data_IF_342867108590
#
_entry.id   IF_342867108590
#
_cell.length_a   1.000
_cell.length_b   1.000
_cell.length_c   1.000
_cell.angle_alpha   90.00
_cell.angle_beta   90.00
_cell.angle_gamma   90.00
#
_symmetry.space_group_name_H-M   'P 1'
#
loop_
_entity.id
_entity.type
_entity.pdbx_description
1 polymer ?
#
# COMPACT_ATOMS: atom_id res chain seq x y z
N UNK A 1 -5.60 16.44 21.06
CA UNK A 1 -6.00 15.58 19.73
C UNK A 1 -4.33 15.10 19.00
N UNK A 2 -4.01 13.86 19.25
CA UNK A 2 -2.62 13.25 18.93
C UNK A 2 -2.60 12.72 17.73
N UNK A 3 -1.58 13.61 17.08
CA UNK A 3 -1.46 12.83 15.88
C UNK A 3 -0.63 11.60 16.12
N UNK A 4 -1.48 10.99 14.77
CA UNK A 4 -1.16 9.23 14.60
C UNK A 4 0.16 9.13 14.71
N UNK A 5 1.51 8.84 15.22
CA UNK A 5 2.74 8.81 15.34
C UNK A 5 2.81 7.54 14.42
N UNK A 6 2.64 7.55 13.22
CA UNK A 6 3.09 6.20 12.54
C UNK A 6 4.71 6.26 12.84
N UNK A 7 5.05 4.74 12.59
CA UNK A 7 6.60 4.79 13.34
C UNK A 7 7.55 5.09 12.31
N UNK A 8 8.52 5.41 12.73
CA UNK A 8 9.60 6.22 12.20
C UNK A 8 10.02 6.03 10.46
N UNK A 9 9.39 4.83 10.08
CA UNK A 9 9.68 4.60 8.64
C UNK A 9 8.73 3.80 7.86
N UNK A 10 7.52 4.40 7.48
CA UNK A 10 6.71 4.39 6.67
C UNK A 10 7.09 5.49 5.65
N UNK A 11 7.55 5.02 4.69
CA UNK A 11 8.12 6.36 3.54
C UNK A 11 6.32 6.19 2.63
N UNK A 12 5.70 7.42 2.34
CA UNK A 12 4.77 7.31 1.56
C UNK A 12 5.50 7.93 0.31
N UNK A 13 6.39 7.04 -0.83
CA UNK A 13 6.27 7.38 -1.76
C UNK A 13 5.33 8.17 -2.67
N UNK A 14 4.72 9.29 -2.52
CA UNK A 14 3.68 9.68 -3.83
C UNK A 14 4.37 10.87 -4.89
N UNK A 15 4.57 9.88 -5.68
CA UNK A 15 5.09 10.25 -6.79
C UNK A 15 4.38 11.47 -7.64
N UNK A 16 3.23 12.07 -7.79
CA UNK A 16 2.42 12.35 -8.69
C UNK A 16 1.62 13.62 -8.35
N UNK A 17 2.07 14.10 -6.97
CA UNK A 17 1.46 15.35 -5.99
C UNK A 17 2.94 16.47 -5.40
N UNK A 18 4.11 16.02 -5.52
CA UNK A 18 4.93 16.18 -4.78
C UNK A 18 5.32 17.87 -4.06
N UNK A 19 5.12 18.95 -4.93
CA UNK A 19 4.72 20.01 -4.89
C UNK A 19 4.07 20.29 -3.47
N UNK A 20 2.63 20.15 -3.65
CA UNK A 20 1.47 20.54 -2.55
C UNK A 20 1.61 19.55 -1.29
N UNK A 21 2.65 18.76 -1.10
CA UNK A 21 3.29 17.92 -0.28
C UNK A 21 3.94 18.81 0.94
N UNK A 22 4.97 19.20 0.22
CA UNK A 22 5.93 20.30 0.86
C UNK A 22 5.97 21.49 1.17
N UNK A 23 4.79 22.70 0.56
CA UNK A 23 4.71 23.75 0.51
C UNK A 23 3.08 24.13 1.68
N UNK A 24 2.36 22.75 1.56
CA UNK A 24 0.77 23.00 2.51
C UNK A 24 0.37 22.03 2.75
N UNK A 25 1.11 21.00 2.24
CA UNK A 25 0.39 19.82 2.91
C UNK A 25 -0.96 19.15 2.47
N UNK A 26 -1.64 18.07 3.05
CA UNK A 26 -2.90 17.87 2.51
C UNK A 26 -3.89 18.12 3.58
N UNK A 27 -4.94 18.76 2.93
CA UNK A 27 -6.50 18.48 4.41
C UNK A 27 -6.72 17.56 3.59
N UNK A 28 -7.09 16.23 4.71
CA UNK A 28 -7.90 15.27 4.94
C UNK A 28 -9.39 15.63 5.58
N UNK A 29 -10.15 15.35 4.79
CA UNK A 29 -11.66 15.22 5.87
C UNK A 29 -12.21 13.90 5.29
N UNK A 30 -12.48 13.14 6.14
CA UNK A 30 -12.79 11.77 6.39
C UNK A 30 -13.70 11.20 7.11
N UNK A 31 -15.27 11.51 6.70
CA UNK A 31 -16.22 11.07 7.57
C UNK A 31 -16.34 9.85 8.20
N UNK A 32 -15.24 9.16 8.39
CA UNK A 32 -15.13 7.64 8.68
C UNK A 32 -13.73 8.42 10.07
N UNK A 33 -12.91 9.32 10.20
CA UNK A 33 -11.51 9.44 10.82
C UNK A 33 -11.37 10.46 10.97
N UNK A 34 -12.15 11.29 10.64
CA UNK A 34 -11.91 12.57 11.12
C UNK A 34 -11.86 13.65 10.42
N UNK A 35 -11.56 14.99 10.35
CA UNK A 35 -10.46 16.09 9.24
C UNK A 35 -9.08 16.49 10.09
N UNK A 36 -8.09 16.22 9.39
CA UNK A 36 -7.05 16.43 9.77
C UNK A 36 -6.58 18.07 8.45
N UNK A 37 -5.90 19.15 9.03
CA UNK A 37 -5.56 19.90 8.27
C UNK A 37 -4.09 20.24 7.89
N UNK A 38 -3.45 20.72 6.90
CA UNK A 38 -2.40 20.52 6.50
C UNK A 38 -1.67 19.03 6.84
N UNK A 39 -1.90 18.00 6.99
CA UNK A 39 -1.36 16.49 7.15
C UNK A 39 -0.53 16.47 6.40
N UNK A 40 0.93 16.22 6.33
CA UNK A 40 2.82 15.59 6.10
C UNK A 40 2.57 14.21 6.37
N UNK A 41 3.26 14.20 5.40
CA UNK A 41 3.92 12.78 5.51
C UNK A 41 5.58 13.00 6.22
N UNK A 42 6.58 12.15 6.77
CA UNK A 42 7.59 12.48 7.09
C UNK A 42 8.70 13.27 5.93
N UNK A 43 8.91 12.51 5.05
CA UNK A 43 9.26 12.98 3.88
C UNK A 43 8.24 12.58 2.30
N UNK A 44 9.09 13.51 1.57
CA UNK A 44 8.69 13.81 0.40
C UNK A 44 8.88 13.48 -0.43
N UNK A 45 9.93 12.73 -1.45
CA UNK A 45 11.07 12.28 -2.54
C UNK A 45 10.21 12.60 -3.96
N UNK A 46 10.76 12.68 -5.34
CA UNK A 46 10.56 13.18 -6.43
C UNK A 46 10.52 11.69 -7.52
N UNK A 47 11.62 10.76 -6.92
CA UNK A 47 12.00 9.95 -7.80
C UNK A 47 11.96 8.29 -6.74
N UNK A 48 11.63 7.05 -7.39
CA UNK A 48 12.20 5.86 -6.97
C UNK A 48 13.46 6.18 -6.69
N UNK A 49 14.89 6.97 -7.44
CA UNK A 49 16.42 6.73 -7.16
C UNK A 49 16.19 7.63 -6.02
N UNK A 50 15.91 8.91 -6.03
CA UNK A 50 15.98 9.80 -4.66
C UNK A 50 15.24 9.19 -3.27
N UNK A 51 14.51 8.08 -3.03
CA UNK A 51 14.09 7.66 -2.42
C UNK A 51 14.64 6.36 -2.31
N UNK A 52 15.28 5.57 -2.94
CA UNK A 52 16.55 4.41 -3.02
C UNK A 52 17.98 4.90 -2.25
N UNK A 53 18.09 6.73 -2.42
CA UNK A 53 19.84 7.13 -1.71
C UNK A 53 19.49 7.31 -0.60
N UNK A 54 17.98 7.91 0.16
CA UNK A 54 18.18 8.50 1.01
C UNK A 54 18.05 7.63 2.42
N UNK A 55 17.67 6.76 1.96
CA UNK A 55 17.69 5.46 3.18
C UNK A 55 17.93 3.75 2.67
N UNK A 56 18.72 3.07 3.34
CA UNK A 56 19.24 2.18 3.34
C UNK A 56 18.50 0.90 3.18
N UNK A 57 17.40 1.29 3.62
CA UNK A 57 16.16 -0.10 3.79
C UNK A 57 15.04 0.75 4.10
N UNK A 58 13.70 0.17 3.97
CA UNK A 58 12.28 0.04 4.27
C UNK A 58 11.76 -1.40 4.93
N UNK A 59 11.03 -0.89 5.69
CA UNK A 59 10.19 -1.85 6.25
C UNK A 59 9.17 -2.53 5.63
N UNK A 60 8.17 -1.49 4.80
CA UNK A 60 7.57 -2.00 4.00
C UNK A 60 7.63 -0.81 2.53
N UNK A 61 7.40 -1.44 1.80
CA UNK A 61 7.22 -0.77 0.43
C UNK A 61 5.80 -0.82 0.05
N UNK A 62 4.74 0.40 0.07
CA UNK A 62 3.15 0.23 -0.11
C UNK A 62 3.27 0.51 -1.48
N UNK A 63 2.93 0.05 -2.31
CA UNK A 63 2.21 0.51 -4.01
C UNK A 63 1.00 0.61 -3.81
N UNK A 64 0.13 2.00 -4.06
CA UNK A 64 -0.86 2.32 -4.60
C UNK A 64 -1.44 2.78 -5.65
N UNK A 65 -0.42 2.98 -6.52
CA UNK A 65 -0.78 3.05 -8.39
C UNK A 65 -1.05 2.40 -8.98
N UNK A 66 -1.95 2.64 -9.84
CA UNK A 66 -2.28 1.87 -10.82
C UNK A 66 -1.68 0.73 -11.76
N UNK A 67 -2.37 -0.29 -11.40
CA UNK A 67 -1.24 -1.66 -11.74
C UNK A 67 -1.48 -1.64 -13.65
N UNK A 68 -0.14 -1.06 -14.19
CA UNK A 68 -1.17 -1.31 -16.18
C UNK A 68 0.46 -1.78 -16.62
N UNK A 69 0.63 -3.24 -16.43
CA UNK A 69 1.32 -4.49 -16.43
C UNK A 69 1.76 -4.29 -18.05
N UNK A 70 0.79 -3.93 -19.59
CA UNK A 70 0.79 -3.57 -20.70
C UNK A 70 1.89 -2.21 -20.78
N UNK A 71 2.21 -1.30 -19.94
CA UNK A 71 2.87 -0.14 -19.59
C UNK A 71 3.91 -0.53 -19.26
N UNK A 72 4.41 -0.67 -18.19
CA UNK A 72 5.14 -0.57 -17.04
C UNK A 72 4.93 -1.40 -15.94
N UNK A 73 5.30 -2.57 -15.88
CA UNK A 73 5.33 -3.55 -14.36
C UNK A 73 5.94 -2.97 -13.43
N UNK A 74 5.36 -3.36 -11.80
CA UNK A 74 5.47 -3.24 -10.72
C UNK A 74 6.71 -2.91 -10.78
N UNK A 75 7.59 -4.22 -10.74
CA UNK A 75 9.16 -3.90 -10.51
C UNK A 75 9.83 -3.65 -11.65
N UNK A 76 9.68 -2.91 -12.46
CA UNK A 76 10.14 -1.99 -13.26
C UNK A 76 10.28 -0.37 -13.03
N UNK A 77 8.99 -0.10 -12.23
CA UNK A 77 9.17 1.49 -11.82
C UNK A 77 9.16 1.50 -10.41
N UNK A 78 9.32 0.06 -9.57
CA UNK A 78 10.49 0.17 -8.16
C UNK A 78 11.50 0.52 -8.16
N UNK A 79 11.69 -0.44 -9.41
CA UNK A 79 13.58 0.06 -9.88
C UNK A 79 14.20 -0.33 -8.50
N UNK A 80 15.16 0.47 -7.99
CA UNK A 80 16.22 0.51 -6.84
C UNK A 80 15.83 -0.15 -5.80
N UNK A 81 14.45 0.13 -4.94
CA UNK A 81 13.91 0.03 -4.25
C UNK A 81 13.36 -1.26 -4.05
N UNK A 82 13.71 -2.33 -5.27
CA UNK A 82 13.82 -3.69 -4.80
C UNK A 82 14.55 -4.26 -4.12
N UNK A 83 15.42 -3.73 -3.88
CA UNK A 83 16.61 -3.87 -3.33
C UNK A 83 16.80 -3.38 -1.58
N UNK A 84 15.97 -2.32 -1.62
CA UNK A 84 15.52 -1.84 -0.24
C UNK A 84 14.27 -2.15 0.72
N UNK A 85 13.99 -3.14 0.23
CA UNK A 85 13.11 -3.96 1.53
C UNK A 85 12.61 -5.42 0.49
N UNK A 86 12.21 -6.01 1.84
CA UNK A 86 11.73 -7.26 1.80
C UNK A 86 10.31 -7.52 2.32
N UNK A 87 9.30 -6.55 2.22
CA UNK A 87 8.17 -6.61 2.62
C UNK A 87 7.48 -5.44 1.44
N UNK A 88 6.67 -6.12 0.62
CA UNK A 88 5.65 -5.23 -0.63
C UNK A 88 4.28 -5.30 0.03
N UNK A 89 3.77 -4.41 -0.19
CA UNK A 89 2.34 -4.31 0.12
C UNK A 89 1.41 -3.69 -1.15
N UNK A 90 0.66 -4.80 -2.11
CA UNK A 90 -0.06 -3.84 -3.17
C UNK A 90 -1.06 -3.74 -3.35
N UNK A 91 -1.71 -2.35 -3.37
CA UNK A 91 -2.67 -1.62 -2.94
C UNK A 91 -3.23 -1.80 -4.49
N UNK A 92 -4.18 -2.36 -5.25
CA UNK A 92 -4.06 -2.13 -6.46
C UNK A 92 -5.27 -2.86 -7.02
N UNK A 93 -5.73 -2.45 -7.90
CA UNK A 93 -7.10 -3.00 -8.24
C UNK A 93 -6.67 -4.02 -9.68
N UNK A 94 -7.67 -5.27 -10.09
CA UNK A 94 -6.61 -6.08 -10.89
C UNK A 94 -6.68 -7.42 -10.00
N UNK A 95 -6.35 -8.44 -10.97
CA UNK A 95 -5.89 -9.86 -10.09
C UNK A 95 -4.40 -10.32 -10.93
N UNK A 96 -3.88 -11.20 -10.21
CA UNK A 96 -2.36 -11.20 -10.72
C UNK A 96 -1.37 -10.17 -10.41
N UNK A 97 -1.52 -9.61 -9.91
CA UNK A 97 -0.55 -8.02 -9.64
C UNK A 97 0.36 -8.36 -8.90
N UNK A 98 0.30 -9.32 -8.64
CA UNK A 98 1.57 -9.76 -7.55
C UNK A 98 2.60 -10.37 -8.27
N UNK A 99 1.90 -11.24 -9.60
CA UNK A 99 3.45 -12.16 -10.59
C UNK A 99 4.77 -11.74 -10.26
N UNK A 100 4.26 -10.56 -11.03
CA UNK A 100 5.68 -9.89 -11.74
C UNK A 100 6.59 -9.57 -10.39
N UNK A 101 5.82 -8.95 -9.10
CA UNK A 101 6.76 -8.61 -8.12
C UNK A 101 7.48 -9.89 -7.50
N UNK A 102 7.00 -10.46 -7.37
CA UNK A 102 7.11 -12.57 -6.54
C UNK A 102 8.27 -12.77 -7.93
N UNK A 103 7.65 -12.54 -9.11
CA UNK A 103 9.07 -12.98 -9.92
C UNK A 103 10.53 -12.26 -9.95
N UNK A 104 10.10 -10.99 -9.95
CA UNK A 104 11.54 -9.95 -9.73
C UNK A 104 12.35 -10.40 -8.49
N UNK A 105 11.40 -10.56 -7.65
CA UNK A 105 12.06 -11.07 -5.70
C UNK A 105 11.47 -12.41 -5.27
N UNK A 106 11.70 -13.41 -5.72
CA UNK A 106 11.44 -14.47 -5.25
C UNK A 106 11.35 -14.51 -3.65
N UNK A 107 12.25 -14.30 -2.93
CA UNK A 107 12.50 -14.12 -1.32
C UNK A 107 11.46 -12.90 -0.94
N UNK A 108 10.94 -12.63 -1.33
CA UNK A 108 9.90 -11.36 -0.86
C UNK A 108 8.61 -11.51 0.16
N UNK A 109 8.63 -11.05 0.84
CA UNK A 109 7.15 -10.54 1.20
C UNK A 109 6.08 -9.85 0.51
N UNK A 110 5.57 -10.77 -0.34
CA UNK A 110 4.16 -9.70 -0.60
C UNK A 110 3.00 -10.00 -0.56
N UNK A 111 3.04 -8.75 0.47
CA UNK A 111 1.38 -8.90 0.33
C UNK A 111 0.37 -8.16 -0.27
N UNK A 112 -0.80 -8.18 -0.40
CA UNK A 112 -1.90 -8.37 -1.37
C UNK A 112 -2.83 -7.28 -0.90
N UNK A 113 -3.90 -6.58 -1.43
CA UNK A 113 -4.55 -5.43 -0.72
C UNK A 113 -6.05 -5.25 -1.43
N UNK A 114 -6.94 -5.89 -0.85
CA UNK A 114 -8.62 -5.02 -1.70
C UNK A 114 -8.57 -4.20 -0.56
N UNK A 115 -8.51 -2.94 -1.45
CA UNK A 115 -9.64 -1.84 -0.67
C UNK A 115 -10.39 -1.38 -1.78
N UNK A 116 -11.90 -1.53 -0.73
CA UNK A 116 -13.49 -0.47 -1.23
C UNK A 116 -12.81 0.42 -0.35
N UNK A 117 -13.10 1.79 -0.88
CA UNK A 117 -12.41 3.27 -0.47
C UNK A 117 -13.23 4.38 -1.14
N UNK A 118 -13.99 5.15 -0.78
CA UNK A 118 -14.69 6.26 -1.45
C UNK A 118 -13.53 7.42 -1.24
N UNK A 119 -12.71 7.74 -2.12
CA UNK A 119 -11.62 8.83 -1.54
C UNK A 119 -11.41 9.42 -2.80
N UNK A 120 -11.69 10.59 -2.85
CA UNK A 120 -11.65 11.57 -4.06
C UNK A 120 -10.65 12.69 -3.60
N UNK A 121 -9.55 13.11 -4.40
CA UNK A 121 -8.87 14.71 -4.21
C UNK A 121 -9.89 15.79 -5.01
N UNK A 122 -9.73 16.40 -3.88
CA UNK A 122 -10.30 17.78 -4.78
C UNK A 122 -9.76 19.22 -4.22
N UNK A 123 -10.37 20.22 -4.93
CA UNK A 123 -9.71 21.61 -4.55
C UNK A 123 -8.51 21.69 -5.07
N UNK A 124 -7.69 21.19 -6.69
CA UNK A 124 -7.00 21.43 -6.88
C UNK A 124 -6.06 20.42 -6.33
N UNK A 125 -6.07 19.70 -5.66
CA UNK A 125 -4.87 18.27 -4.87
C UNK A 125 -4.70 18.78 -3.50
N UNK A 126 -5.73 19.74 -2.96
CA UNK A 126 -5.22 20.33 -1.76
C UNK A 126 -5.64 19.80 -0.53
N UNK A 127 -7.06 18.84 -1.06
CA UNK A 127 -8.19 18.38 -0.33
C UNK A 127 -8.24 16.70 -0.56
N UNK A 128 -8.16 15.87 -0.23
CA UNK A 128 -8.42 14.66 0.29
C UNK A 128 -9.86 14.31 1.08
N UNK A 129 -10.84 14.33 -0.11
CA UNK A 129 -12.61 13.81 0.56
C UNK A 129 -12.16 12.21 0.60
N UNK A 130 -13.03 12.12 1.94
CA UNK A 130 -12.97 10.12 1.97
C UNK A 130 -14.59 9.95 2.75
N UNK A 131 -15.17 9.44 1.93
CA UNK A 131 -16.24 8.51 2.29
C UNK A 131 -16.39 8.04 3.21
N UNK A 132 -18.15 7.33 3.56
CA UNK A 132 -18.31 6.96 5.35
C UNK A 132 -17.56 5.10 4.41
N UNK A 133 -17.11 4.95 3.71
CA UNK A 133 -16.91 3.31 2.99
C UNK A 133 -15.37 3.47 2.80
N UNK A 134 -15.08 2.73 3.55
CA UNK A 134 -13.48 2.16 4.45
C UNK A 134 -13.29 1.03 4.98
N UNK A 135 -13.24 -0.15 3.91
CA UNK A 135 -12.64 -1.87 4.02
C UNK A 135 -11.26 -2.14 3.38
N UNK A 136 -10.89 -2.34 3.92
CA UNK A 136 -9.65 -3.11 3.44
C UNK A 136 -9.30 -4.46 3.73
N UNK A 137 -9.18 -5.40 2.83
CA UNK A 137 -8.80 -6.81 3.01
C UNK A 137 -6.83 -7.26 2.42
N UNK A 138 -6.33 -7.60 3.70
CA UNK A 138 -5.17 -7.87 3.10
C UNK A 138 -4.67 -9.50 3.62
N UNK A 139 -3.74 -9.80 2.44
CA UNK A 139 -3.17 -11.54 2.93
C UNK A 139 -1.92 -11.62 2.55
N UNK A 140 -1.35 -12.23 2.87
CA UNK A 140 0.34 -12.66 2.08
C UNK A 140 -0.16 -13.94 0.89
N UNK A 141 0.21 -12.91 -0.20
CA UNK A 141 0.62 -14.04 -1.60
C UNK A 141 1.36 -15.09 -1.52
N UNK A 142 0.96 -16.01 -1.65
CA UNK A 142 1.88 -17.37 -2.03
C UNK A 142 2.99 -17.27 -3.09
N UNK A 143 4.38 -17.46 -2.64
CA UNK A 143 5.21 -17.74 -3.21
C UNK A 143 5.04 -18.50 -4.79
N UNK A 144 5.97 -18.31 -6.10
CA UNK A 144 5.32 -18.88 -7.22
C UNK A 144 6.29 -20.50 -6.97
N UNK A 145 5.31 -21.08 -7.09
CA UNK A 145 5.69 -22.63 -7.25
C UNK A 145 5.53 -23.07 -5.78
N UNK A 146 4.97 -22.52 -4.85
CA UNK A 146 4.70 -23.10 -3.69
C UNK A 146 3.12 -23.89 -3.94
N UNK A 147 3.26 -25.08 -3.57
CA UNK A 147 1.89 -25.94 -3.51
C UNK A 147 0.50 -24.94 -3.10
N UNK A 148 -0.69 -25.80 -3.76
CA UNK A 148 -2.17 -24.74 -2.97
C UNK A 148 -1.89 -25.34 -1.79
N UNK A 149 -2.57 -23.71 -1.20
CA UNK A 149 -2.80 -24.00 0.12
C UNK A 149 -1.38 -23.96 1.34
N UNK A 150 -0.75 -23.74 0.65
CA UNK A 150 0.61 -23.93 1.82
C UNK A 150 0.28 -22.82 2.69
N UNK A 151 1.01 -23.52 3.79
CA UNK A 151 1.05 -22.68 5.16
C UNK A 151 1.55 -21.75 4.55
N UNK A 152 1.81 -19.94 5.28
CA UNK A 152 2.84 -18.73 4.67
C UNK A 152 3.87 -19.34 5.75
N UNK A 153 5.28 -18.68 5.13
CA UNK A 153 6.51 -19.05 6.05
C UNK A 153 5.98 -17.67 7.56
N UNK A 154 6.78 -18.12 8.60
CA UNK A 154 6.59 -16.97 9.89
C UNK A 154 6.75 -15.99 9.89
N UNK A 155 7.90 -15.51 8.46
CA UNK A 155 8.30 -14.25 7.99
C UNK A 155 7.08 -13.46 7.84
N UNK A 156 6.58 -14.24 6.67
CA UNK A 156 5.31 -13.62 5.97
C UNK A 156 3.86 -13.27 6.64
N UNK A 157 4.05 -14.51 7.95
CA UNK A 157 2.84 -13.72 9.10
C UNK A 157 3.19 -12.87 10.08
N UNK A 158 4.50 -12.76 10.33
CA UNK A 158 4.72 -11.52 11.23
C UNK A 158 4.97 -10.25 10.61
N UNK A 159 5.42 -10.04 9.47
CA UNK A 159 4.96 -8.62 8.62
C UNK A 159 3.84 -8.61 8.38
N UNK A 160 2.39 -9.52 7.63
CA UNK A 160 1.25 -9.51 7.61
C UNK A 160 0.36 -8.81 9.21
N UNK A 161 0.50 -9.63 9.82
CA UNK A 161 0.35 -9.26 11.41
C UNK A 161 0.68 -7.85 11.93
N UNK A 162 2.23 -7.36 11.53
CA UNK A 162 2.75 -6.43 12.05
C UNK A 162 2.00 -4.86 10.61
N UNK A 163 1.63 -5.33 9.97
CA UNK A 163 1.05 -3.98 9.06
C UNK A 163 -0.23 -3.83 9.29
N UNK A 164 -0.92 -5.01 9.50
CA UNK A 164 -2.21 -5.15 10.02
C UNK A 164 -2.59 -4.07 10.94
N UNK A 165 -1.78 -4.27 12.49
CA UNK A 165 -1.80 -4.06 13.88
C UNK A 165 -1.45 -2.21 13.29
N UNK A 166 -0.16 -2.42 12.69
CA UNK A 166 0.00 -0.75 11.99
C UNK A 166 -1.39 0.38 11.60
N UNK A 167 -1.67 -0.54 11.27
CA UNK A 167 -2.93 0.67 10.14
C UNK A 167 -4.22 0.72 11.52
N UNK A 168 -4.42 -0.51 12.43
CA UNK A 168 -5.33 -0.56 13.66
C UNK A 168 -5.28 0.45 14.43
N UNK A 169 -3.78 0.37 14.57
CA UNK A 169 -3.14 1.90 15.55
C UNK A 169 -3.28 2.97 14.88
N UNK A 170 -3.43 3.68 13.50
CA UNK A 170 -4.12 4.68 12.86
C UNK A 170 -5.93 4.90 12.73
N UNK A 171 -6.34 3.99 13.80
CA UNK A 171 -7.80 4.10 13.63
C UNK A 171 -8.48 3.10 12.20
N UNK A 172 -7.73 2.67 11.42
CA UNK A 172 -8.02 1.84 10.55
C UNK A 172 -8.90 0.43 10.73
N UNK A 173 -9.74 -0.22 10.17
CA UNK A 173 -10.45 -1.52 10.43
C UNK A 173 -10.04 -2.45 9.45
N UNK A 174 -8.36 -2.76 9.16
CA UNK A 174 -8.44 -3.71 7.87
C UNK A 174 -8.55 -5.28 8.79
N UNK A 175 -8.79 -5.92 7.65
CA UNK A 175 -9.05 -7.58 7.64
C UNK A 175 -8.21 -8.69 6.98
N UNK A 176 -7.56 -9.67 8.03
CA UNK A 176 -6.25 -10.03 7.15
C UNK A 176 -6.66 -11.64 6.55
N UNK A 177 -6.67 -11.28 5.60
CA UNK A 177 -7.54 -12.48 4.36
C UNK A 177 -6.34 -13.78 4.73
N UNK A 178 -7.15 -15.23 4.78
CA UNK A 178 -6.63 -16.04 4.82
C UNK A 178 -6.20 -16.65 3.32
N UNK A 179 -7.05 -16.23 2.55
CA UNK A 179 -6.77 -16.61 0.83
C UNK A 179 -7.16 -15.15 0.40
N UNK A 180 -6.01 -14.72 0.03
CA UNK A 180 -6.29 -13.09 -0.69
C UNK A 180 -6.72 -13.20 -1.90
N UNK A 181 -6.08 -14.46 -3.04
CA UNK A 181 -6.85 -14.49 -4.18
C UNK A 181 -8.18 -15.21 -3.77
N UNK A 182 -8.65 -14.94 -3.62
CA UNK A 182 -10.34 -15.28 -3.23
C UNK A 182 -11.00 -14.04 -3.02
N UNK A 183 -10.42 -13.66 -2.42
CA UNK A 183 -10.81 -12.01 -1.77
C UNK A 183 -10.70 -11.19 -3.14
N UNK A 184 -9.41 -11.20 -3.70
CA UNK A 184 -9.43 -10.56 -4.77
C UNK A 184 -10.66 -11.26 -5.98
N UNK A 185 -10.98 -12.12 -6.22
CA UNK A 185 -11.88 -12.48 -7.00
C UNK A 185 -13.15 -11.92 -6.79
N UNK A 186 -13.78 -12.22 -5.46
CA UNK A 186 -14.99 -11.69 -4.82
C UNK A 186 -14.90 -10.22 -4.99
N UNK A 187 -14.02 -9.48 -4.93
CA UNK A 187 -13.75 -7.72 -5.13
C UNK A 187 -14.10 -8.13 -6.77
N UNK A 188 -13.93 -8.47 -8.06
CA UNK A 188 -13.86 -8.28 -9.45
C UNK A 188 -15.56 -8.70 -9.47
N UNK A 189 -16.16 -9.71 -8.43
CA UNK A 189 -17.65 -9.77 -8.91
C UNK A 189 -18.42 -8.84 -8.24
N UNK A 190 -17.92 -7.82 -7.45
CA UNK A 190 -18.60 -6.46 -7.41
C UNK A 190 -18.13 -5.90 -7.85
N UNK A 191 -17.68 -5.53 -8.68
CA UNK A 191 -17.10 -4.61 -9.94
C UNK A 191 -18.04 -4.99 -11.73
N UNK A 192 -18.33 -5.73 -11.71
CA UNK A 192 -19.31 -6.50 -12.70
C UNK A 192 -20.76 -6.12 -12.40
N UNK A 193 -21.31 -5.87 -10.71
CA UNK A 193 -23.33 -5.98 -10.90
C UNK A 193 -23.25 -4.87 -10.24
#
# INVERSE_FOLDING_TARGET
MRQCKVPHNIINLILMQIILFTEHGIDIQSQKLGVYLGWRPHRVVDSVDSAANVEDSYDYVVCTFKCLPDIITTPQLLGPLLARSRNFVLIQNGIGIELDLQAAVPEAVVMSGCAWIDATVVDHGRTLRHGPIEKLVVGAHQPLGAPPEAPHSTEAHTALTTFVDLLKSGGGTPEQAVNIEAARWKKIIWHET
#
